data_IF_098092819954
#
_entry.id   IF_098092819954
#
_cell.length_a   1.000
_cell.length_b   1.000
_cell.length_c   1.000
_cell.angle_alpha   90.00
_cell.angle_beta   90.00
_cell.angle_gamma   90.00
#
_symmetry.space_group_name_H-M   'P 1'
#
loop_
_entity.id
_entity.type
_entity.pdbx_description
1 polymer ?
#
# COMPACT_ATOMS: atom_id res chain seq x y z
N UNK A 1 -1.61 -12.12 12.82
CA UNK A 1 -0.86 -11.45 13.98
C UNK A 1 -2.35 -10.22 14.21
N UNK A 2 -2.57 -10.26 15.79
CA UNK A 2 -3.42 -9.33 16.44
C UNK A 2 -2.55 -8.82 17.31
N UNK A 3 -2.69 -7.37 17.36
CA UNK A 3 -1.93 -6.64 18.61
C UNK A 3 -3.03 -6.11 19.89
N UNK A 4 -2.80 -6.45 21.12
CA UNK A 4 -3.73 -5.79 22.29
C UNK A 4 -4.44 -4.18 22.38
N UNK A 5 -5.77 -3.87 22.51
CA UNK A 5 -6.39 -2.79 22.37
C UNK A 5 -5.82 -1.66 22.91
N UNK A 6 -4.70 -1.57 23.69
CA UNK A 6 -4.03 -0.47 24.59
C UNK A 6 -4.52 0.77 24.49
N UNK A 7 -5.36 1.77 24.93
CA UNK A 7 -6.33 3.09 24.06
C UNK A 7 -6.39 3.17 23.06
N UNK A 8 -6.49 1.65 21.83
CA UNK A 8 -5.89 2.20 20.19
C UNK A 8 -7.63 2.45 19.70
N UNK A 9 -8.12 3.37 18.84
CA UNK A 9 -9.59 3.50 18.47
C UNK A 9 -9.96 2.88 17.25
N UNK A 10 -9.16 2.91 16.53
CA UNK A 10 -9.06 2.13 15.20
C UNK A 10 -8.22 0.99 14.95
N UNK A 11 -8.74 0.32 14.37
CA UNK A 11 -8.19 -1.12 13.02
C UNK A 11 -7.55 -0.92 12.12
N UNK A 12 -6.30 -1.74 12.30
CA UNK A 12 -5.84 -1.62 10.89
C UNK A 12 -5.85 -2.97 10.47
N UNK A 13 -5.98 -3.06 9.15
CA UNK A 13 -6.39 -4.48 8.33
C UNK A 13 -4.95 -4.33 6.98
N UNK A 14 -4.26 -5.16 7.39
CA UNK A 14 -3.05 -4.87 6.65
C UNK A 14 -3.28 -5.91 5.65
N UNK A 15 -2.86 -6.07 4.24
CA UNK A 15 -2.50 -7.18 3.46
C UNK A 15 -0.78 -7.09 2.83
N UNK A 16 -0.42 -7.64 3.07
CA UNK A 16 1.25 -8.01 3.05
C UNK A 16 1.27 -7.82 1.75
N UNK A 17 2.67 -7.16 1.32
CA UNK A 17 3.09 -7.56 -0.42
C UNK A 17 3.46 -8.80 -0.27
N UNK A 18 3.52 -9.92 -1.45
CA UNK A 18 4.38 -10.84 -2.37
C UNK A 18 5.68 -11.25 -1.91
N UNK A 19 6.15 -11.96 -0.84
CA UNK A 19 7.21 -13.05 -0.47
C UNK A 19 7.39 -14.06 -1.31
N UNK A 20 6.51 -14.50 -1.99
CA UNK A 20 6.91 -16.08 -2.47
C UNK A 20 7.39 -15.86 -4.17
N UNK A 21 8.52 -16.34 -4.32
CA UNK A 21 8.75 -16.23 -5.39
C UNK A 21 8.35 -16.92 -6.54
N UNK A 22 7.44 -18.34 -6.03
CA UNK A 22 6.93 -19.05 -7.44
C UNK A 22 7.90 -19.67 -7.87
N UNK A 23 7.43 -20.41 -9.38
CA UNK A 23 7.73 -21.49 -10.03
C UNK A 23 7.07 -21.85 -11.33
N UNK A 24 7.78 -22.60 -12.44
CA UNK A 24 7.30 -22.16 -13.65
C UNK A 24 5.25 -23.25 -13.30
N UNK A 25 5.50 -24.15 -12.35
CA UNK A 25 4.58 -25.30 -11.93
C UNK A 25 3.88 -24.50 -10.92
N UNK A 26 3.74 -23.69 -10.39
CA UNK A 26 3.16 -23.17 -8.44
C UNK A 26 2.99 -21.49 -8.16
N UNK A 27 2.09 -21.25 -8.58
CA UNK A 27 1.51 -19.69 -9.17
C UNK A 27 1.14 -19.04 -7.96
N UNK A 28 0.10 -19.75 -6.85
CA UNK A 28 0.53 -19.32 -5.55
C UNK A 28 1.03 -19.90 -4.74
N UNK A 29 1.58 -19.18 -3.25
CA UNK A 29 1.99 -19.95 -2.13
C UNK A 29 0.94 -20.79 -1.56
N UNK A 30 1.50 -22.49 -0.94
CA UNK A 30 0.86 -23.40 -0.29
C UNK A 30 0.19 -22.59 1.22
N UNK A 31 -0.59 -22.12 1.77
CA UNK A 31 -0.88 -21.94 3.27
C UNK A 31 0.17 -23.24 3.79
N UNK A 32 0.72 -23.70 3.92
CA UNK A 32 1.22 -24.86 4.32
C UNK A 32 2.81 -24.61 4.11
N UNK A 33 3.46 -23.78 3.82
CA UNK A 33 4.56 -23.15 3.30
C UNK A 33 5.17 -22.15 4.25
N UNK A 34 5.70 -22.88 5.34
CA UNK A 34 6.04 -22.15 6.36
C UNK A 34 7.12 -21.14 6.27
N UNK A 35 8.61 -21.77 5.48
CA UNK A 35 9.52 -20.83 4.77
C UNK A 35 8.69 -19.38 4.64
N UNK A 36 7.97 -19.18 3.57
CA UNK A 36 7.23 -18.46 3.11
C UNK A 36 6.63 -17.55 4.06
N UNK A 37 6.06 -18.62 5.02
CA UNK A 37 4.88 -17.49 5.96
C UNK A 37 5.64 -16.86 6.82
N UNK A 38 7.52 -17.11 7.54
CA UNK A 38 8.20 -16.71 8.43
C UNK A 38 8.88 -15.07 7.26
N UNK A 39 8.64 -15.35 5.98
CA UNK A 39 9.54 -13.97 5.19
C UNK A 39 7.91 -13.10 5.30
N UNK A 40 6.68 -13.77 5.08
CA UNK A 40 5.92 -12.98 5.16
C UNK A 40 5.52 -11.92 6.16
N UNK A 41 5.63 -12.86 7.62
CA UNK A 41 5.55 -12.20 8.93
C UNK A 41 7.20 -10.86 8.98
N UNK A 42 8.17 -11.60 7.84
CA UNK A 42 9.24 -10.28 8.10
C UNK A 42 8.68 -9.02 7.39
N UNK A 43 8.16 -9.07 6.05
CA UNK A 43 7.72 -7.92 5.02
C UNK A 43 6.75 -7.31 5.54
N UNK A 44 5.19 -7.81 7.38
CA UNK A 44 5.08 -7.40 7.94
C UNK A 44 5.13 -6.28 8.61
N UNK A 45 6.35 -7.11 9.55
CA UNK A 45 6.89 -5.93 9.99
C UNK A 45 7.47 -4.83 10.24
N UNK A 46 8.40 -4.83 8.64
CA UNK A 46 8.88 -3.74 8.00
C UNK A 46 7.88 -2.48 8.23
N UNK A 47 6.97 -2.95 7.72
CA UNK A 47 5.81 -1.78 7.06
C UNK A 47 4.89 -1.48 8.52
N UNK A 48 4.38 -2.27 9.22
CA UNK A 48 4.07 -2.21 10.74
C UNK A 48 4.45 -1.11 11.55
N UNK A 49 5.27 -0.84 11.70
CA UNK A 49 5.41 0.16 12.84
C UNK A 49 4.87 1.72 12.13
N UNK A 50 4.60 1.59 10.91
CA UNK A 50 3.83 2.84 9.97
C UNK A 50 2.62 2.99 10.66
N UNK A 51 1.66 2.18 11.12
CA UNK A 51 0.62 1.72 11.31
C UNK A 51 -0.06 1.31 12.67
N UNK A 52 0.93 1.03 13.84
CA UNK A 52 0.41 0.08 14.60
C UNK A 52 0.80 1.00 15.76
N UNK A 53 1.04 2.41 15.74
CA UNK A 53 0.83 2.95 16.64
C UNK A 53 -0.81 3.61 16.62
N UNK A 54 -1.24 3.70 15.56
CA UNK A 54 -2.30 4.52 15.18
C UNK A 54 -3.82 3.46 15.65
N UNK A 55 -3.45 1.95 15.72
CA UNK A 55 -5.13 1.04 15.41
C UNK A 55 -4.44 -0.36 15.62
N UNK A 56 -5.27 -1.40 16.00
CA UNK A 56 -4.98 -2.77 16.69
C UNK A 56 -4.49 -3.42 15.08
N UNK A 57 -3.62 -3.97 15.08
CA UNK A 57 -2.84 -4.59 13.64
C UNK A 57 -3.39 -5.50 13.81
N UNK A 58 -4.10 -6.42 12.42
CA UNK A 58 -4.92 -7.22 11.60
C UNK A 58 -4.28 -7.66 10.36
N UNK A 59 -3.23 -8.84 10.77
CA UNK A 59 -2.87 -9.58 8.93
C UNK A 59 -3.32 -10.81 9.19
N UNK A 60 -3.93 -10.84 8.33
CA UNK A 60 -3.94 -12.10 7.81
C UNK A 60 -3.26 -13.04 6.66
N UNK A 61 -2.44 -14.24 6.36
CA UNK A 61 -2.00 -15.44 5.95
C UNK A 61 -3.21 -15.41 4.42
N UNK A 62 -2.63 -15.24 3.70
CA UNK A 62 -3.32 -15.89 2.21
C UNK A 62 -2.35 -16.42 1.10
N UNK A 63 -2.89 -17.37 0.26
CA UNK A 63 -2.30 -17.70 -0.75
C UNK A 63 -1.98 -16.69 -1.71
N UNK A 64 -0.81 -16.16 -1.64
CA UNK A 64 0.05 -14.88 -2.01
C UNK A 64 0.24 -15.54 -3.67
N UNK A 65 -0.07 -14.77 -4.61
CA UNK A 65 0.66 -14.82 -5.98
C UNK A 65 1.93 -14.61 -6.41
N UNK A 66 3.03 -15.27 -6.44
CA UNK A 66 4.33 -15.59 -7.27
C UNK A 66 4.86 -14.57 -7.49
N UNK A 67 6.18 -14.20 -8.10
CA UNK A 67 6.28 -13.32 -7.91
C UNK A 67 6.17 -13.30 -10.12
N UNK A 68 6.62 -14.59 -9.96
CA UNK A 68 6.46 -15.07 -11.76
C UNK A 68 5.23 -14.96 -11.91
N UNK A 69 4.41 -14.62 -11.54
CA UNK A 69 3.10 -14.24 -12.16
C UNK A 69 2.75 -12.83 -12.47
N UNK A 70 3.69 -12.07 -12.32
CA UNK A 70 3.79 -10.63 -12.78
C UNK A 70 4.70 -10.84 -13.87
N UNK A 71 5.40 -11.75 -14.41
CA UNK A 71 5.72 -12.07 -15.62
C UNK A 71 4.71 -12.26 -16.72
N UNK A 72 4.02 -12.80 -16.88
CA UNK A 72 2.44 -12.81 -17.42
C UNK A 72 1.79 -11.79 -17.54
N UNK A 73 1.00 -11.90 -19.22
CA UNK A 73 0.09 -10.93 -19.29
C UNK A 73 -1.09 -10.59 -18.20
N UNK A 74 -1.35 -9.53 -18.18
CA UNK A 74 -2.67 -9.49 -16.94
C UNK A 74 -3.65 -10.09 -16.91
N UNK A 75 -3.85 -10.42 -18.03
CA UNK A 75 -5.04 -11.08 -18.50
C UNK A 75 -4.83 -12.86 -18.10
N UNK A 76 -3.86 -13.29 -18.00
CA UNK A 76 -3.71 -14.21 -17.44
C UNK A 76 -3.35 -14.66 -15.84
N UNK A 77 -2.63 -13.32 -15.37
CA UNK A 77 -2.91 -13.53 -13.94
C UNK A 77 -3.80 -13.60 -12.83
N UNK A 78 -5.09 -13.29 -13.54
CA UNK A 78 -6.59 -12.80 -12.72
C UNK A 78 -7.23 -14.33 -12.45
N UNK A 79 -6.68 -15.58 -12.42
CA UNK A 79 -7.30 -16.70 -12.23
C UNK A 79 -6.51 -17.14 -11.13
N UNK A 80 -5.45 -16.60 -10.65
CA UNK A 80 -4.53 -16.72 -9.44
C UNK A 80 -4.21 -15.78 -8.73
N UNK A 81 -5.05 -14.18 -9.03
CA UNK A 81 -5.43 -13.21 -7.82
C UNK A 81 -6.48 -13.54 -7.35
N UNK A 82 -7.71 -13.71 -8.05
CA UNK A 82 -8.92 -14.37 -7.31
C UNK A 82 -8.35 -15.17 -6.10
N UNK A 83 -8.03 -16.00 -6.68
CA UNK A 83 -7.81 -17.03 -5.01
C UNK A 83 -7.28 -16.54 -3.96
N UNK A 84 -6.17 -15.41 -4.11
CA UNK A 84 -5.52 -14.51 -3.65
C UNK A 84 -6.29 -13.29 -2.54
N UNK A 85 -7.65 -13.31 -3.83
CA UNK A 85 -8.50 -12.17 -3.60
C UNK A 85 -9.47 -12.55 -2.57
N UNK A 86 -9.96 -14.29 -3.12
CA UNK A 86 -10.82 -14.81 -2.22
C UNK A 86 -10.48 -15.20 -0.49
N UNK A 87 -9.65 -15.70 -0.29
CA UNK A 87 -8.53 -15.60 1.26
C UNK A 87 -8.47 -14.56 1.75
N UNK A 88 -7.88 -13.29 1.43
CA UNK A 88 -8.59 -11.93 2.02
C UNK A 88 -9.36 -11.06 2.05
N UNK A 89 -10.88 -11.80 1.37
CA UNK A 89 -12.13 -11.20 1.25
C UNK A 89 -12.60 -12.46 2.69
N UNK A 90 -12.61 -13.54 2.86
CA UNK A 90 -12.98 -15.00 3.27
C UNK A 90 -12.25 -14.19 5.00
N UNK A 91 -11.01 -13.68 5.05
CA UNK A 91 -9.94 -12.94 6.14
C UNK A 91 -11.10 -11.97 6.90
N UNK A 92 -11.11 -10.78 6.10
CA UNK A 92 -11.81 -9.37 6.07
C UNK A 92 -13.29 -9.53 6.82
N UNK A 93 -13.57 -10.65 6.36
CA UNK A 93 -15.52 -11.09 6.60
C UNK A 93 -15.22 -11.69 7.93
N UNK A 94 -14.05 -12.40 8.17
CA UNK A 94 -13.89 -13.26 9.81
C UNK A 94 -13.75 -12.14 10.44
N UNK A 95 -12.40 -11.13 10.08
CA UNK A 95 -12.18 -10.21 11.52
C UNK A 95 -13.62 -9.11 11.42
N UNK A 96 -14.29 -8.75 10.61
CA UNK A 96 -15.55 -7.89 10.38
C UNK A 96 -16.26 -8.37 11.64
N UNK A 97 -16.83 -9.56 11.34
CA UNK A 97 -17.74 -10.22 12.29
C UNK A 97 -17.21 -10.86 13.34
N UNK A 98 -15.89 -10.77 13.99
CA UNK A 98 -15.18 -11.19 15.40
C UNK A 98 -14.57 -10.51 15.99
N UNK A 99 -14.03 -9.88 15.56
CA UNK A 99 -13.15 -8.57 15.78
C UNK A 99 -12.99 -6.96 15.72
N UNK A 100 -13.62 -6.36 14.54
CA UNK A 100 -14.00 -5.00 14.37
C UNK A 100 -15.26 -4.33 15.07
N UNK A 101 -15.98 -4.78 15.95
CA UNK A 101 -16.84 -4.19 17.09
C UNK A 101 -17.55 -2.91 16.80
N UNK A 102 -17.60 -2.35 15.39
CA UNK A 102 -18.02 -1.42 15.47
C UNK A 102 -16.80 -0.26 14.94
N UNK A 103 -15.56 -0.36 15.60
CA UNK A 103 -14.13 0.33 15.34
C UNK A 103 -13.99 0.99 13.65
N UNK A 104 -13.59 2.11 13.64
CA UNK A 104 -12.95 2.71 12.64
C UNK A 104 -11.68 2.06 11.86
N UNK A 105 -11.30 1.23 10.41
CA UNK A 105 -10.90 0.59 9.97
C UNK A 105 -10.00 1.70 8.59
N UNK A 106 -8.62 1.21 9.11
CA UNK A 106 -7.90 1.70 7.83
C UNK A 106 -7.22 0.36 7.15
N UNK A 107 -7.68 0.03 5.78
CA UNK A 107 -6.81 -0.68 5.27
C UNK A 107 -5.85 -0.40 4.85
N UNK A 108 -4.57 -0.99 4.60
CA UNK A 108 -3.31 -0.97 4.34
C UNK A 108 -2.72 -2.16 3.33
N UNK A 109 -2.03 -1.93 2.30
CA UNK A 109 -1.29 -2.87 2.20
C UNK A 109 0.16 -2.06 1.14
N UNK A 110 1.12 -2.87 0.46
CA UNK A 110 1.76 -2.95 -0.29
C UNK A 110 1.69 -3.54 -1.52
N UNK A 111 1.72 -3.34 -3.19
CA UNK A 111 2.18 -3.93 -4.15
C UNK A 111 0.59 -4.88 -4.16
N UNK A 112 1.43 -6.31 -4.59
CA UNK A 112 -0.31 -6.99 -4.35
C UNK A 112 -1.14 -6.53 -3.43
N UNK A 113 -0.47 -6.67 -1.94
CA UNK A 113 -1.60 -6.20 -0.74
C UNK A 113 -2.65 -4.74 -1.04
N UNK A 114 -1.99 -3.73 -2.00
CA UNK A 114 -2.35 -2.58 -1.97
C UNK A 114 -3.68 -3.08 -2.96
N UNK A 115 -3.25 -4.11 -4.38
CA UNK A 115 -4.15 -4.61 -5.29
C UNK A 115 -5.36 -5.09 -5.00
N UNK A 116 -4.74 -5.89 -3.59
CA UNK A 116 -6.33 -6.80 -2.87
C UNK A 116 -6.88 -5.83 -2.02
N UNK A 117 -6.19 -5.10 -1.16
CA UNK A 117 -7.07 -4.03 -0.67
C UNK A 117 -8.04 -2.92 -1.53
N UNK A 118 -7.41 -2.58 -2.63
CA UNK A 118 -8.91 -1.84 -3.68
C UNK A 118 -9.65 -2.69 -4.38
N UNK A 119 -9.33 -4.24 -4.60
CA UNK A 119 -10.66 -5.24 -5.21
C UNK A 119 -11.37 -5.41 -3.38
N UNK A 120 -11.02 -5.57 -2.45
CA UNK A 120 -11.72 -5.49 -0.85
C UNK A 120 -12.46 -4.09 -0.73
N UNK A 121 -11.97 -2.63 -1.25
CA UNK A 121 -13.15 -1.64 -1.47
C UNK A 121 -14.22 -1.95 -2.39
N UNK A 122 -14.00 -2.89 -3.60
CA UNK A 122 -14.75 -3.13 -4.32
C UNK A 122 -15.80 -3.71 -3.77
N UNK A 123 -15.48 -4.72 -3.67
CA UNK A 123 -16.47 -6.08 -3.39
C UNK A 123 -16.95 -5.65 -1.96
N UNK A 124 -16.65 -5.43 -0.81
CA UNK A 124 -16.51 -5.24 0.71
C UNK A 124 -17.43 -4.06 1.46
N UNK A 125 -17.15 -3.00 0.68
CA UNK A 125 -17.42 -1.25 0.69
C UNK A 125 -18.55 -0.97 -0.13
N UNK A 126 -19.45 -1.80 -0.86
CA UNK A 126 -20.40 -0.90 -1.40
C UNK A 126 -21.53 -0.56 -0.47
N UNK A 127 -22.16 -1.25 0.72
CA UNK A 127 -22.63 -0.78 1.82
C UNK A 127 -22.24 0.35 2.50
N UNK A 128 -23.14 1.31 2.56
CA UNK A 128 -23.05 2.43 3.35
C UNK A 128 -22.03 2.39 4.74
N UNK A 129 -22.50 1.49 5.68
CA UNK A 129 -22.40 1.32 7.11
C UNK A 129 -20.66 0.70 6.86
N UNK A 130 -20.58 0.13 6.04
CA UNK A 130 -18.79 -0.14 6.25
C UNK A 130 -18.09 0.78 5.60
N UNK A 131 -18.14 2.07 4.32
CA UNK A 131 -17.80 3.32 4.17
C UNK A 131 -17.58 3.99 4.66
N UNK A 132 -18.99 4.09 6.20
CA UNK A 132 -18.72 4.70 6.82
C UNK A 132 -17.68 4.86 8.05
N UNK A 133 -17.05 3.42 8.32
CA UNK A 133 -16.16 3.18 9.22
C UNK A 133 -14.69 3.09 8.36
N UNK A 134 -14.52 3.14 7.11
CA UNK A 134 -13.72 3.09 6.35
C UNK A 134 -12.64 4.91 6.46
N UNK A 135 -11.71 4.55 7.58
CA UNK A 135 -11.21 6.16 7.70
C UNK A 135 -10.38 6.12 6.62
N UNK A 136 -9.57 5.33 6.01
CA UNK A 136 -8.60 5.57 4.79
C UNK A 136 -8.40 4.36 4.07
N UNK A 137 -7.73 3.82 3.02
CA UNK A 137 -6.67 2.50 2.15
C UNK A 137 -5.54 3.07 1.75
N UNK A 138 -4.57 2.95 2.51
CA UNK A 138 -3.17 3.17 1.76
C UNK A 138 -3.25 1.71 1.07
N UNK A 139 -3.56 2.19 -0.45
CA UNK A 139 -3.10 1.15 -1.12
C UNK A 139 -1.47 1.77 -2.51
N UNK A 140 -0.80 1.29 -1.42
CA UNK A 140 0.76 2.35 -1.50
C UNK A 140 1.32 1.01 -2.72
N UNK A 141 2.52 1.76 -4.10
CA UNK A 141 2.83 0.55 -4.81
C UNK A 141 1.79 -0.07 -5.64
N UNK A 142 0.71 0.60 -5.96
CA UNK A 142 0.01 0.03 -7.32
C UNK A 142 -1.15 1.29 -7.41
N UNK A 143 -1.51 1.19 -8.92
CA UNK A 143 -2.10 2.09 -9.56
C UNK A 143 -3.53 2.11 -9.19
N UNK A 144 -4.35 3.27 -9.17
CA UNK A 144 -5.64 3.34 -9.78
C UNK A 144 -5.76 4.29 -10.48
N UNK A 145 -6.70 4.10 -11.29
CA UNK A 145 -7.20 4.48 -12.69
C UNK A 145 -8.63 5.16 -13.29
N UNK A 146 -9.00 6.04 -13.86
CA UNK A 146 -10.14 6.92 -13.88
C UNK A 146 -11.37 5.54 -14.31
N UNK A 147 -10.47 4.24 -15.01
CA UNK A 147 -11.53 3.49 -15.53
C UNK A 147 -11.89 2.76 -14.00
N UNK A 148 -11.02 2.29 -13.25
CA UNK A 148 -11.31 1.96 -11.62
C UNK A 148 -12.54 2.78 -10.90
N UNK A 149 -11.91 3.98 -11.10
CA UNK A 149 -13.22 4.97 -10.11
C UNK A 149 -14.30 4.99 -10.72
N UNK A 150 -14.24 4.32 -12.47
CA UNK A 150 -15.59 4.70 -13.11
C UNK A 150 -16.43 3.33 -12.97
N UNK A 151 -15.76 2.43 -12.82
CA UNK A 151 -16.37 1.50 -12.87
C UNK A 151 -17.11 0.87 -11.20
N UNK A 152 -16.62 1.45 -10.48
CA UNK A 152 -17.04 1.66 -8.85
C UNK A 152 -17.10 2.70 -8.23
N UNK A 153 -18.46 3.80 -8.23
CA UNK A 153 -18.31 5.08 -7.87
C UNK A 153 -18.30 5.30 -6.12
N UNK A 154 -18.31 4.28 -5.97
CA UNK A 154 -18.11 4.73 -4.18
C UNK A 154 -16.55 4.78 -3.67
N UNK A 155 -15.89 4.64 -4.58
CA UNK A 155 -14.23 4.64 -4.28
C UNK A 155 -14.21 6.26 -4.56
N UNK A 156 -12.92 6.17 -3.91
CA UNK A 156 -12.73 8.22 -3.78
C UNK A 156 -11.09 8.31 -3.94
N UNK A 157 -10.48 8.75 -4.36
CA UNK A 157 -8.79 9.45 -4.31
C UNK A 157 -8.92 10.18 -3.39
N UNK A 158 -7.95 10.20 -2.38
CA UNK A 158 -7.41 11.21 -1.32
C UNK A 158 -7.59 12.59 -2.26
N UNK A 159 -7.88 14.41 -1.59
CA UNK A 159 -8.03 14.98 -2.08
C UNK A 159 -6.54 16.30 -1.05
N UNK A 160 -6.74 15.67 0.18
CA UNK A 160 -5.89 15.77 1.13
C UNK A 160 -5.70 15.43 2.36
N UNK A 161 -4.56 15.89 3.31
CA UNK A 161 -4.09 15.23 4.45
C UNK A 161 -4.98 14.29 5.12
N UNK A 162 -6.42 15.02 5.69
CA UNK A 162 -7.34 14.72 6.70
C UNK A 162 -8.36 14.38 5.93
N UNK A 163 -8.83 13.73 4.66
CA UNK A 163 -9.82 13.42 3.96
C UNK A 163 -10.06 12.03 4.55
N UNK A 164 -11.39 11.36 4.93
CA UNK A 164 -11.72 10.03 5.35
C UNK A 164 -12.91 9.25 4.40
N UNK A 165 -12.54 7.73 4.77
CA UNK A 165 -13.38 7.02 3.25
C UNK A 165 -12.55 7.28 1.97
N UNK A 166 -11.15 7.37 2.18
CA UNK A 166 -10.70 7.92 0.46
C UNK A 166 -9.31 6.45 0.55
N UNK A 167 -8.71 6.58 -0.68
CA UNK A 167 -7.41 6.15 -1.09
C UNK A 167 -6.21 6.79 -1.30
N UNK A 168 -5.50 6.61 -0.69
CA UNK A 168 -4.05 7.16 -0.56
C UNK A 168 -3.34 5.99 -1.61
N UNK A 169 -2.31 6.63 -2.81
CA UNK A 169 -1.97 5.89 -3.31
C UNK A 169 -0.77 6.53 -4.37
N UNK A 170 0.42 6.14 -4.28
CA UNK A 170 1.34 6.91 -5.54
C UNK A 170 2.40 5.32 -5.41
N UNK A 171 3.23 5.45 -6.84
CA UNK A 171 4.07 4.68 -6.98
C UNK A 171 5.64 5.84 -7.40
N UNK A 172 6.46 5.31 -6.82
CA UNK A 172 8.12 6.39 -6.53
C UNK A 172 8.87 5.85 -8.42
N UNK A 173 8.61 6.88 -9.09
CA UNK A 173 9.56 6.51 -9.87
C UNK A 173 10.78 7.60 -10.07
N UNK A 174 12.06 7.54 -10.58
CA UNK A 174 13.21 8.63 -11.36
C UNK A 174 12.19 9.38 -12.62
N UNK A 175 12.68 10.44 -12.77
CA UNK A 175 12.19 11.83 -13.50
C UNK A 175 12.51 11.01 -14.90
N UNK A 176 13.29 10.11 -15.56
CA UNK A 176 13.63 10.15 -16.91
C UNK A 176 12.74 8.58 -16.92
N UNK A 177 11.82 8.13 -16.09
CA UNK A 177 11.25 6.37 -16.03
C UNK A 177 9.66 7.27 -16.91
N UNK A 178 9.50 5.81 -17.79
CA UNK A 178 8.61 6.55 -18.82
C UNK A 178 7.04 5.14 -18.95
N UNK A 179 8.18 4.24 -18.43
CA UNK A 179 7.06 2.70 -18.70
C UNK A 179 7.73 1.80 -17.47
N UNK A 180 6.72 1.24 -16.44
CA UNK A 180 7.19 0.49 -15.44
C UNK A 180 5.80 -0.50 -15.32
N UNK A 181 6.24 -1.73 -14.85
CA UNK A 181 5.34 -2.78 -14.00
C UNK A 181 3.99 -2.14 -13.70
N UNK A 182 4.10 -1.02 -12.81
CA UNK A 182 3.05 -0.68 -11.92
C UNK A 182 2.27 0.52 -12.44
N UNK A 183 3.24 1.07 -13.45
CA UNK A 183 2.51 2.29 -14.34
C UNK A 183 2.89 2.21 -15.67
N UNK A 184 2.34 0.69 -16.91
CA UNK A 184 2.62 1.03 -17.69
C UNK A 184 2.40 2.09 -18.99
N UNK A 185 3.57 2.54 -19.93
CA UNK A 185 3.38 2.88 -20.73
C UNK A 185 1.81 3.48 -21.44
N UNK A 186 1.29 4.82 -21.27
CA UNK A 186 -0.16 4.74 -21.96
C UNK A 186 -0.91 4.87 -20.89
N UNK A 187 -0.60 4.49 -19.60
CA UNK A 187 -1.42 4.24 -18.47
C UNK A 187 -1.48 5.65 -18.02
N UNK A 188 -2.22 6.25 -17.17
CA UNK A 188 -2.19 7.64 -16.48
C UNK A 188 -3.05 6.78 -15.04
N UNK A 189 -2.23 7.14 -13.60
CA UNK A 189 -2.88 6.55 -12.07
C UNK A 189 -3.04 7.79 -11.67
N UNK A 190 -4.19 7.68 -10.67
CA UNK A 190 -3.99 8.65 -9.54
C UNK A 190 -3.42 8.88 -8.46
N UNK A 191 -2.54 9.58 -7.54
CA UNK A 191 -1.68 9.92 -6.68
C UNK A 191 -1.89 10.73 -5.91
N UNK A 192 -1.54 10.79 -4.41
CA UNK A 192 -0.99 11.92 -3.59
C UNK A 192 0.09 12.09 -3.22
N UNK A 193 0.74 13.34 -3.08
CA UNK A 193 2.28 13.42 -2.63
C UNK A 193 2.23 13.51 -1.29
N UNK A 194 3.13 12.46 -0.77
CA UNK A 194 2.86 11.80 0.75
C UNK A 194 3.30 13.24 2.09
N UNK A 195 4.59 14.22 0.94
CA UNK A 195 5.21 15.18 1.28
C UNK A 195 4.74 16.64 1.39
N UNK A 196 3.18 16.69 0.88
CA UNK A 196 2.61 18.04 0.56
C UNK A 196 0.87 17.85 0.84
N UNK A 197 0.69 16.52 0.60
CA UNK A 197 -0.95 16.08 0.72
C UNK A 197 -1.62 15.87 -0.96
N UNK A 198 -1.28 17.08 -1.27
CA UNK A 198 -1.71 17.30 -2.71
C UNK A 198 -1.41 16.47 -3.91
N UNK A 199 -2.31 16.58 -4.78
CA UNK A 199 -2.92 15.64 -6.12
C UNK A 199 -2.33 16.05 -7.47
N UNK A 200 -1.80 17.05 -7.43
CA UNK A 200 -1.06 17.91 -8.86
C UNK A 200 0.67 17.77 -8.81
N UNK A 201 0.69 18.36 -9.53
CA UNK A 201 2.14 18.57 -9.84
C UNK A 201 2.79 19.59 -9.07
N UNK A 202 2.31 20.04 -7.84
CA UNK A 202 3.48 20.73 -6.87
C UNK A 202 4.12 20.49 -6.80
N UNK A 203 5.59 20.81 -6.40
CA UNK A 203 6.46 19.94 -5.77
C UNK A 203 6.85 19.97 -4.32
N UNK A 204 7.07 18.84 -3.52
CA UNK A 204 7.60 19.35 -2.41
C UNK A 204 8.96 19.40 -2.27
N UNK A 205 9.53 20.05 -1.80
CA UNK A 205 11.24 19.96 -1.63
C UNK A 205 11.06 19.17 -0.08
N UNK A 206 12.79 18.40 -0.19
CA UNK A 206 13.43 17.68 0.53
C UNK A 206 12.95 18.28 1.96
N UNK A 207 13.63 19.27 2.37
CA UNK A 207 13.10 19.39 3.81
C UNK A 207 11.59 19.09 4.58
N UNK A 208 10.69 19.01 3.46
CA UNK A 208 9.63 18.61 4.05
C UNK A 208 8.94 16.97 4.20
N UNK A 209 10.35 16.29 3.66
CA UNK A 209 10.57 14.51 4.07
C UNK A 209 10.84 14.92 5.69
N UNK A 210 10.31 14.15 6.80
CA UNK A 210 10.20 14.05 8.12
C UNK A 210 11.18 12.88 8.14
N UNK A 211 11.85 12.16 7.33
CA UNK A 211 12.42 10.91 7.67
C UNK A 211 12.15 9.60 6.90
N UNK A 212 13.00 9.61 5.69
CA UNK A 212 13.35 8.08 5.25
C UNK A 212 13.36 6.45 6.24
N UNK A 213 13.02 5.86 6.17
CA UNK A 213 13.68 4.86 7.68
C UNK A 213 13.17 3.56 6.52
N UNK A 214 14.59 2.74 6.94
CA UNK A 214 15.17 1.72 6.37
C UNK A 214 15.08 0.45 7.38
N UNK A 215 13.88 -0.64 7.54
CA UNK A 215 13.87 -1.00 8.57
C UNK A 215 14.33 -2.53 8.17
N UNK A 216 14.25 -3.55 9.35
CA UNK A 216 14.90 -4.95 9.28
C UNK A 216 13.44 -6.18 8.71
N UNK A 217 13.88 -7.26 8.65
CA UNK A 217 12.29 -8.10 9.19
C UNK A 217 11.89 -8.14 10.31
N UNK A 218 12.64 -7.36 11.00
CA UNK A 218 11.60 -7.59 12.71
C UNK A 218 11.16 -6.14 12.77
N UNK A 219 11.03 -5.43 11.91
CA UNK A 219 10.26 -3.89 12.28
C UNK A 219 11.17 -2.64 12.47
N UNK A 220 12.91 -2.91 12.79
CA UNK A 220 13.64 -2.32 13.67
C UNK A 220 14.27 -1.46 12.66
N UNK A 221 13.96 -0.16 12.33
CA UNK A 221 14.89 1.07 12.09
C UNK A 221 16.47 0.86 12.39
N UNK A 222 16.93 0.49 11.12
CA UNK A 222 18.22 0.33 10.80
C UNK A 222 18.82 2.05 10.94
N UNK A 223 18.16 2.84 9.44
CA UNK A 223 18.75 4.31 9.27
C UNK A 223 17.51 4.87 8.74
N UNK A 224 17.67 6.32 9.91
CA UNK A 224 16.42 7.29 9.30
C UNK A 224 17.28 8.02 9.05
N UNK A 225 16.84 8.98 7.58
CA UNK A 225 17.49 9.66 7.04
C UNK A 225 16.17 11.29 6.79
N UNK A 226 16.46 12.20 7.39
CA UNK A 226 15.66 13.26 7.20
C UNK A 226 15.69 14.08 5.93
N UNK A 227 15.41 14.43 5.44
CA UNK A 227 15.15 14.94 4.01
C UNK A 227 15.73 14.50 3.16
N UNK A 228 15.49 13.22 2.67
CA UNK A 228 16.11 11.97 1.53
C UNK A 228 15.95 12.73 0.18
N UNK A 229 14.85 12.41 0.09
CA UNK A 229 14.06 13.30 -1.23
C UNK A 229 12.90 13.94 -0.86
N UNK A 230 13.16 14.98 -2.25
CA UNK A 230 11.39 15.91 -2.52
C UNK A 230 10.63 14.61 -3.32
N UNK A 231 9.37 15.45 -3.94
CA UNK A 231 8.54 14.52 -4.66
C UNK A 231 7.45 15.76 -5.31
N UNK A 232 7.55 15.39 -6.80
CA UNK A 232 6.22 15.90 -7.10
C UNK A 232 5.35 14.33 -8.27
N UNK A 233 4.22 15.04 -8.59
CA UNK A 233 3.46 14.17 -9.26
C UNK A 233 3.71 14.48 -10.58
N UNK A 234 3.82 13.44 -11.61
CA UNK A 234 4.11 13.77 -13.27
C UNK A 234 2.53 14.09 -13.77
N UNK A 235 2.47 15.29 -14.23
CA UNK A 235 0.99 15.76 -14.82
C UNK A 235 0.41 14.55 -16.02
N UNK A 236 1.39 13.78 -16.59
CA UNK A 236 1.29 12.91 -17.95
C UNK A 236 0.48 11.52 -17.36
N UNK A 237 1.96 10.72 -16.50
CA UNK A 237 1.39 9.21 -16.07
C UNK A 237 0.70 9.01 -14.55
N UNK A 238 1.06 10.38 -13.60
CA UNK A 238 0.83 10.66 -12.28
C UNK A 238 1.84 9.84 -10.98
N UNK A 239 2.59 9.02 -11.90
CA UNK A 239 3.55 8.79 -11.31
C UNK A 239 4.40 9.79 -10.10
N UNK A 240 4.66 9.43 -8.79
CA UNK A 240 5.47 9.88 -8.42
C UNK A 240 7.22 9.79 -8.16
N UNK A 241 7.51 11.69 -8.59
CA UNK A 241 8.67 11.98 -9.22
C UNK A 241 9.80 12.10 -8.21
N UNK A 242 10.45 11.18 -7.79
CA UNK A 242 11.69 11.43 -6.60
C UNK A 242 12.70 11.97 -7.39
N UNK A 243 13.23 13.45 -7.49
CA UNK A 243 14.60 13.42 -7.97
C UNK A 243 15.77 13.93 -6.89
N UNK A 244 15.96 13.61 -6.25
CA UNK A 244 17.06 13.24 -5.11
C UNK A 244 17.56 12.57 -4.58
N UNK A 245 17.54 11.31 -5.31
CA UNK A 245 17.52 9.87 -5.03
C UNK A 245 18.24 9.29 -6.57
N UNK A 246 18.98 8.53 -6.31
CA UNK A 246 19.56 7.73 -7.49
C UNK A 246 19.48 6.43 -7.96
N UNK A 247 19.41 5.32 -8.85
CA UNK A 247 19.28 4.35 -9.26
C UNK A 247 20.65 3.41 -8.82
N UNK A 248 21.49 4.29 -8.76
CA UNK A 248 23.14 3.38 -7.94
C UNK A 248 22.98 3.46 -6.54
N UNK A 249 22.27 4.23 -5.71
CA UNK A 249 21.81 3.97 -4.30
C UNK A 249 20.91 3.23 -3.97
N UNK A 250 20.01 3.26 -4.96
CA UNK A 250 18.23 2.91 -4.53
C UNK A 250 18.20 1.79 -5.85
N UNK A 251 18.67 0.68 -5.84
CA UNK A 251 18.48 -0.02 -7.29
C UNK A 251 17.41 -0.54 -6.98
N UNK A 252 16.57 -1.60 -8.03
CA UNK A 252 14.94 -1.58 -8.25
C UNK A 252 15.42 -3.10 -7.23
N UNK A 253 15.88 -3.71 -6.93
CA UNK A 253 15.96 -4.71 -6.18
C UNK A 253 15.33 -6.39 -6.36
N UNK A 254 14.60 -6.23 -7.56
CA UNK A 254 14.22 -7.58 -7.94
C UNK A 254 13.89 -7.01 -9.65
N UNK A 255 14.57 -8.81 -10.60
CA UNK A 255 15.14 -7.99 -11.43
C UNK A 255 13.31 -7.94 -12.15
N UNK A 256 12.46 -8.16 -12.08
CA UNK A 256 10.69 -7.50 -12.29
C UNK A 256 10.82 -6.06 -12.67
N UNK A 257 11.58 -5.03 -12.41
CA UNK A 257 11.92 -3.86 -11.95
C UNK A 257 12.92 -3.72 -12.88
N UNK A 258 12.40 -2.21 -13.34
CA UNK A 258 14.48 -1.36 -14.30
C UNK A 258 14.82 -0.89 -13.50
N UNK A 259 15.87 0.04 -13.69
CA UNK A 259 16.69 1.01 -12.83
C UNK A 259 15.80 2.68 -12.75
N UNK A 260 15.27 2.90 -11.79
CA UNK A 260 14.74 4.68 -11.37
C UNK A 260 13.07 3.78 -11.02
N UNK A 261 12.56 2.43 -11.18
CA UNK A 261 11.50 2.34 -10.74
C UNK A 261 11.81 2.30 -9.33
N UNK A 262 11.55 2.60 -8.20
CA UNK A 262 11.60 2.67 -7.16
C UNK A 262 11.09 1.98 -6.01
N UNK A 263 9.73 1.13 -6.41
CA UNK A 263 9.00 0.36 -6.08
C UNK A 263 8.95 -0.06 -4.50
N UNK A 264 9.64 -0.63 -4.59
CA UNK A 264 10.56 -1.90 -2.91
C UNK A 264 10.57 -0.44 -2.02
N UNK A 265 10.67 1.12 -2.19
CA UNK A 265 11.74 1.70 -1.44
C UNK A 265 9.94 2.94 -1.69
N UNK A 266 9.12 2.58 -1.80
CA UNK A 266 7.90 3.83 -1.64
C UNK A 266 7.52 3.55 -0.47
N UNK A 267 7.18 2.89 0.65
CA UNK A 267 6.73 3.14 2.10
C UNK A 267 8.52 3.75 2.68
N UNK A 268 9.40 3.03 2.70
CA UNK A 268 11.06 3.33 3.08
C UNK A 268 10.87 5.28 3.08
N UNK A 269 11.11 5.31 1.55
CA UNK A 269 11.13 6.91 1.22
C UNK A 269 10.61 8.10 1.91
N UNK A 270 9.26 7.38 2.54
CA UNK A 270 7.97 8.46 2.92
C UNK A 270 7.37 8.19 4.37
N UNK A 271 8.28 7.24 4.99
CA UNK A 271 7.74 6.45 6.10
C UNK A 271 7.31 7.48 7.38
N UNK A 272 8.30 8.51 7.63
CA UNK A 272 7.85 8.73 8.64
C UNK A 272 6.36 9.94 8.30
N UNK A 273 6.30 10.75 7.14
CA UNK A 273 4.99 11.21 6.54
C UNK A 273 4.11 10.09 6.15
N UNK A 274 3.92 8.89 5.83
CA UNK A 274 2.77 8.14 6.23
C UNK A 274 2.64 8.02 7.41
N UNK A 275 3.38 7.59 8.60
CA UNK A 275 3.23 7.54 9.51
C UNK A 275 2.70 8.20 10.59
N UNK A 276 2.83 9.50 10.59
CA UNK A 276 2.26 10.62 10.67
C UNK A 276 0.74 10.66 10.39
N UNK A 277 1.02 10.39 9.04
CA UNK A 277 -0.82 10.25 8.26
C UNK A 277 -1.85 9.74 8.62
N UNK A 278 -1.44 8.16 8.84
CA UNK A 278 -2.19 7.24 9.64
C UNK A 278 -3.27 8.13 10.75
N UNK A 279 -2.35 8.80 11.72
CA UNK A 279 -2.54 9.16 12.63
C UNK A 279 -3.96 10.34 12.59
N UNK A 280 -3.33 11.50 11.64
CA UNK A 280 -4.72 12.69 11.16
C UNK A 280 -5.77 12.38 10.82
N UNK A 281 -5.49 11.13 9.55
CA UNK A 281 -6.64 10.95 9.68
C UNK A 281 -7.82 10.08 10.29
N UNK A 282 -6.90 8.79 11.18
CA UNK A 282 -7.49 8.52 12.14
C UNK A 282 -8.24 8.98 13.35
N UNK A 283 -7.24 10.92 13.67
CA UNK A 283 -8.31 12.04 14.08
C UNK A 283 -9.32 12.59 14.02
N UNK A 284 -8.97 12.49 12.63
CA UNK A 284 -10.65 13.46 11.57
C UNK A 284 -11.82 12.71 11.79
N UNK A 285 -11.36 11.40 11.35
CA UNK A 285 -12.38 10.51 11.40
C UNK A 285 -13.19 9.96 13.04
N UNK A 286 -12.58 10.02 13.75
CA UNK A 286 -12.53 10.00 15.05
C UNK A 286 -13.47 11.70 15.30
N UNK A 287 -12.98 12.57 15.18
CA UNK A 287 -13.57 13.77 15.52
C UNK A 287 -15.03 14.50 14.27
N UNK A 288 -14.99 13.84 13.54
CA UNK A 288 -16.21 13.78 12.68
C UNK A 288 -17.70 13.00 13.20
N UNK A 289 -17.94 12.74 14.16
CA UNK A 289 -18.97 12.16 15.10
C UNK A 289 -19.46 12.07 16.36
#
# INVERSE_FOLDING_TARGET
METEAGGREADIFFVCPTVYSGSQDSFNMSLSDEDTKADFLGAVNMEKGIYDGSGRFFAPYYRQIGLNVYEMPETDREPWLEIALADVEDAFEYYWDNYNDGRPVVLAGFSQGADLCVRLLENCFDEEDRMDRLVACYAIGWRVTDEDLSAFPHLKMAEGENDTGVIISFNSEAENVTDSLMIPAGTKTHAINPLNWKTDGTPADKSMNPGACFTDYSGQILSEIPELTGAYIDGERGALKVPDVSPEDYPPGLDIFTDGVYHLYDYQFFYRSLQKNVQTRVDAWLSAR
#
